data_IF_198650218007
#
_entry.id   IF_198650218007
#
_cell.length_a   1.000
_cell.length_b   1.000
_cell.length_c   1.000
_cell.angle_alpha   90.00
_cell.angle_beta   90.00
_cell.angle_gamma   90.00
#
_symmetry.space_group_name_H-M   'P 1'
#
loop_
_entity.id
_entity.type
_entity.pdbx_description
1 polymer ?
#
# COMPACT_ATOMS: atom_id res chain seq x y z
N UNK A 1 8.17 -6.12 -8.68
CA UNK A 1 7.69 -4.65 -8.28
C UNK A 1 6.60 -4.28 -8.95
N UNK A 2 5.61 -3.64 -7.98
CA UNK A 2 4.62 -3.23 -8.67
C UNK A 2 4.15 -1.78 -7.53
N UNK A 3 3.32 -1.22 -8.51
CA UNK A 3 2.86 -0.13 -7.62
C UNK A 3 1.68 0.22 -7.66
N UNK A 4 1.15 0.71 -6.68
CA UNK A 4 -0.38 0.98 -6.46
C UNK A 4 -1.00 2.01 -6.37
N UNK A 5 -1.79 2.58 -7.02
CA UNK A 5 -2.18 3.82 -7.12
C UNK A 5 -3.62 3.89 -6.18
N UNK A 6 -3.77 4.76 -4.81
CA UNK A 6 -5.28 4.91 -4.74
C UNK A 6 -5.76 5.79 -4.86
N UNK A 7 -7.46 6.22 -4.47
CA UNK A 7 -7.92 7.55 -5.00
C UNK A 7 -7.94 7.98 -3.61
N UNK A 8 -8.11 7.53 -2.99
CA UNK A 8 -8.01 7.78 -0.90
C UNK A 8 -7.25 7.67 -0.48
N UNK A 9 -6.40 8.45 1.04
CA UNK A 9 -5.81 7.16 2.33
C UNK A 9 -6.40 6.25 2.72
N UNK A 10 -7.78 6.52 2.84
CA UNK A 10 -8.73 5.29 3.77
C UNK A 10 -8.28 4.16 2.76
N UNK A 11 -8.53 3.87 1.29
CA UNK A 11 -8.47 2.62 0.83
C UNK A 11 -6.59 2.28 0.89
N UNK A 12 -5.67 3.39 0.67
CA UNK A 12 -4.09 3.02 0.80
C UNK A 12 -4.12 2.58 2.56
N UNK A 13 -4.94 3.29 3.37
CA UNK A 13 -4.55 2.32 4.50
C UNK A 13 -4.87 0.74 5.03
N UNK A 14 -6.29 0.31 4.07
CA UNK A 14 -6.96 -0.51 4.23
C UNK A 14 -5.68 -1.90 3.48
N UNK A 15 -5.37 -0.89 2.47
CA UNK A 15 -4.47 -2.25 1.81
C UNK A 15 -3.14 -2.42 2.80
N UNK A 16 -2.79 -0.92 2.91
CA UNK A 16 -1.47 -1.21 4.21
C UNK A 16 -1.37 -2.58 5.52
N UNK A 17 -2.83 -2.29 5.78
CA UNK A 17 -3.09 -3.29 6.62
C UNK A 17 -2.98 -4.63 6.39
N UNK A 18 -3.74 -4.88 5.07
CA UNK A 18 -3.51 -5.86 4.71
C UNK A 18 -2.37 -6.73 4.43
N UNK A 19 -1.79 -5.78 3.56
CA UNK A 19 -0.10 -6.46 3.20
C UNK A 19 0.20 -6.61 4.31
N UNK A 20 0.24 -5.84 5.11
CA UNK A 20 1.36 -6.19 6.95
C UNK A 20 0.91 -7.21 7.54
N UNK A 21 -0.57 -7.94 7.39
CA UNK A 21 -1.50 -8.96 7.76
C UNK A 21 -0.37 -10.17 7.12
N UNK A 22 -0.12 -10.05 5.73
CA UNK A 22 0.22 -10.71 4.77
C UNK A 22 1.59 -11.14 4.71
N UNK A 23 2.05 -10.45 5.42
CA UNK A 23 4.24 -10.30 5.84
C UNK A 23 4.49 -9.88 4.30
N UNK A 24 3.55 -8.79 3.56
CA UNK A 24 4.18 -8.86 1.89
C UNK A 24 5.40 -7.64 2.62
N UNK A 25 6.29 -7.42 1.71
CA UNK A 25 6.65 -6.19 1.77
C UNK A 25 6.56 -4.96 0.98
N UNK A 26 6.71 -3.77 1.38
CA UNK A 26 6.05 -2.83 0.75
C UNK A 26 6.66 -1.29 1.41
N UNK A 27 5.98 -0.18 0.61
CA UNK A 27 6.39 0.77 0.58
C UNK A 27 5.67 2.09 0.41
N UNK A 28 4.99 2.94 1.44
CA UNK A 28 4.34 3.99 0.90
C UNK A 28 4.95 5.00 0.40
N UNK A 29 4.67 5.40 -0.85
CA UNK A 29 5.25 6.50 -1.11
C UNK A 29 3.79 7.84 -1.36
N UNK A 30 4.13 8.83 -0.54
CA UNK A 30 2.75 9.85 -0.77
C UNK A 30 1.80 9.13 0.64
N UNK A 31 0.78 9.68 0.17
CA UNK A 31 -0.77 8.89 1.02
C UNK A 31 -0.99 7.87 0.38
N UNK A 32 -1.11 8.05 -1.07
CA UNK A 32 -2.05 7.55 -1.62
C UNK A 32 -1.45 5.95 -2.61
N UNK A 33 -0.18 6.48 -2.61
CA UNK A 33 0.62 4.99 -3.90
C UNK A 33 1.54 3.77 -2.47
N UNK A 34 1.59 2.66 -2.91
CA UNK A 34 2.30 1.94 -2.46
C UNK A 34 2.74 1.25 -3.44
N UNK A 35 4.22 1.23 -3.13
CA UNK A 35 5.12 -0.10 -4.11
C UNK A 35 5.39 -1.20 -3.29
N UNK A 36 5.01 -2.20 -3.90
CA UNK A 36 5.48 -3.80 -3.01
C UNK A 36 7.01 -4.58 -4.25
N UNK A 37 7.79 -4.89 -3.46
CA UNK A 37 8.78 -6.00 -4.07
C UNK A 37 8.00 -6.98 -4.52
#
# INVERSE_FOLDING_TARGET
MKTLNFKSETDTEKKVLELTSKGANFRVIGRKTIVTF
#
